data_IF_469131344166
#
_entry.id   IF_469131344166
#
_cell.length_a   1.000
_cell.length_b   1.000
_cell.length_c   1.000
_cell.angle_alpha   90.00
_cell.angle_beta   90.00
_cell.angle_gamma   90.00
#
_symmetry.space_group_name_H-M   'P 1'
#
loop_
_entity.id
_entity.type
_entity.pdbx_description
1 polymer ?
#
# COMPACT_ATOMS: atom_id res chain seq x y z
N UNK A 1 -25.34 -8.01 6.15
CA UNK A 1 -25.17 -6.85 7.54
C UNK A 1 -24.01 -6.84 7.27
N UNK A 2 -23.31 -5.45 7.92
CA UNK A 2 -21.58 -5.51 8.29
C UNK A 2 -21.53 -6.49 9.63
N UNK A 3 -22.06 -7.14 10.33
CA UNK A 3 -22.08 -7.59 11.30
C UNK A 3 -21.43 -9.24 11.46
N UNK A 4 -20.65 -9.33 10.63
CA UNK A 4 -20.19 -10.80 10.74
C UNK A 4 -18.62 -10.64 11.13
N UNK A 5 -18.16 -11.04 11.79
CA UNK A 5 -16.74 -11.53 12.98
C UNK A 5 -15.70 -11.30 11.86
N UNK A 6 -15.71 -11.79 10.74
CA UNK A 6 -14.90 -11.67 9.65
C UNK A 6 -14.42 -10.63 9.10
N UNK A 7 -15.70 -9.36 9.09
CA UNK A 7 -15.93 -7.73 8.28
C UNK A 7 -14.98 -7.21 9.63
N UNK A 8 -15.38 -7.55 11.01
CA UNK A 8 -14.80 -6.59 12.08
C UNK A 8 -13.04 -7.31 12.44
N UNK A 9 -12.95 -8.90 11.88
CA UNK A 9 -11.34 -8.66 12.20
C UNK A 9 -10.63 -8.07 11.05
N UNK A 10 -10.93 -7.96 9.76
CA UNK A 10 -10.23 -7.34 8.46
C UNK A 10 -10.45 -6.08 8.85
N UNK A 11 -11.48 -4.90 9.34
CA UNK A 11 -11.45 -3.82 10.04
C UNK A 11 -10.12 -3.38 10.93
N UNK A 12 -9.97 -4.39 12.29
CA UNK A 12 -9.14 -4.07 12.88
C UNK A 12 -7.86 -4.59 12.59
N UNK A 13 -7.38 -5.19 11.24
CA UNK A 13 -6.38 -5.48 10.74
C UNK A 13 -6.19 -4.27 9.65
N UNK A 14 -6.77 -3.79 9.08
CA UNK A 14 -6.73 -2.49 8.22
C UNK A 14 -6.24 -1.44 9.50
N UNK A 15 -7.18 -1.06 10.13
CA UNK A 15 -6.45 -0.21 11.51
C UNK A 15 -4.88 0.32 11.56
N UNK A 16 -4.87 -1.38 12.17
CA UNK A 16 -3.05 -1.72 12.60
C UNK A 16 -2.34 -1.34 11.32
N UNK A 17 -2.78 -1.88 9.86
CA UNK A 17 -1.71 -1.57 8.83
C UNK A 17 -1.31 -0.14 8.79
N UNK A 18 -2.13 0.74 8.94
CA UNK A 18 -1.89 2.60 8.33
C UNK A 18 -0.59 2.59 9.07
N UNK A 19 -0.83 2.92 10.34
CA UNK A 19 0.67 3.01 11.50
C UNK A 19 1.90 2.20 11.19
N UNK A 20 1.49 0.55 11.18
CA UNK A 20 2.55 0.19 10.98
C UNK A 20 3.46 0.17 9.67
N UNK A 21 2.84 0.77 8.44
CA UNK A 21 3.39 0.98 7.56
C UNK A 21 3.84 2.55 7.47
N UNK A 22 3.18 3.42 8.39
CA UNK A 22 3.97 4.82 8.59
C UNK A 22 2.85 5.45 7.04
N UNK A 23 1.82 5.40 7.27
CA UNK A 23 1.09 6.19 5.47
C UNK A 23 0.49 7.16 6.64
N UNK A 24 0.91 8.48 5.68
CA UNK A 24 0.25 9.87 6.44
C UNK A 24 -0.61 10.43 5.46
N UNK A 25 -1.11 9.93 4.47
CA UNK A 25 -2.18 9.52 3.07
C UNK A 25 -2.34 9.24 2.47
N UNK A 26 -3.30 9.72 1.88
CA UNK A 26 -3.80 8.50 0.46
C UNK A 26 -3.62 9.23 -1.03
N UNK A 27 -3.39 8.70 -1.89
CA UNK A 27 -3.07 7.48 -2.09
C UNK A 27 -2.03 6.64 -1.46
N UNK A 28 -1.82 5.73 -0.82
CA UNK A 28 -0.34 4.93 -0.42
C UNK A 28 -0.82 3.63 -0.79
N UNK A 29 0.89 3.28 -1.99
CA UNK A 29 0.72 1.48 -1.77
C UNK A 29 2.30 1.11 -1.47
N UNK A 30 1.74 -0.39 -0.84
CA UNK A 30 2.74 -0.65 -0.30
C UNK A 30 3.56 -1.59 -1.45
N UNK A 31 4.60 -1.93 -2.03
CA UNK A 31 5.27 -3.06 -2.59
C UNK A 31 6.00 -4.04 -1.76
N UNK A 32 5.90 -5.01 -1.87
CA UNK A 32 6.17 -6.32 -1.48
C UNK A 32 6.45 -6.02 -0.03
N UNK A 33 5.96 -5.17 0.95
CA UNK A 33 5.57 -4.87 2.37
C UNK A 33 7.12 -3.91 2.85
N UNK A 34 8.10 -3.35 1.54
CA UNK A 34 9.50 -2.78 1.85
C UNK A 34 9.38 -1.42 1.03
N UNK A 35 8.95 -1.41 -0.04
CA UNK A 35 8.34 -0.04 -0.40
C UNK A 35 7.30 1.02 -0.54
N UNK A 36 7.32 2.14 0.24
CA UNK A 36 5.83 2.70 0.18
C UNK A 36 5.95 3.73 -1.13
N UNK A 37 4.84 4.09 -1.99
CA UNK A 37 4.94 5.20 -2.60
C UNK A 37 3.70 5.86 -1.98
N UNK A 38 3.61 6.88 -2.16
CA UNK A 38 2.68 7.67 -2.24
C UNK A 38 2.19 9.18 -3.09
N UNK A 39 1.20 9.25 -3.36
CA UNK A 39 0.67 10.48 -4.19
C UNK A 39 1.43 11.51 -4.25
N UNK A 40 1.78 12.29 -3.43
CA UNK A 40 2.66 13.28 -2.68
C UNK A 40 4.57 13.42 -3.41
N UNK A 41 4.52 11.81 -3.04
CA UNK A 41 6.10 11.29 -3.19
C UNK A 41 6.42 10.72 -4.61
N UNK A 42 5.21 10.82 -5.59
CA UNK A 42 5.10 10.18 -7.08
C UNK A 42 5.00 11.46 -7.91
N UNK A 43 4.41 12.61 -7.04
CA UNK A 43 4.35 13.89 -7.55
C UNK A 43 2.71 14.18 -9.15
N UNK A 44 2.32 12.70 -9.60
CA UNK A 44 1.31 12.83 -10.37
C UNK A 44 0.95 10.77 -9.80
N UNK A 45 -0.29 11.08 -10.53
CA UNK A 45 -0.85 9.51 -10.26
C UNK A 45 -0.37 8.89 -11.99
N UNK A 46 0.27 9.12 -12.47
CA UNK A 46 0.80 8.66 -13.59
C UNK A 46 1.91 8.51 -13.16
N UNK A 47 3.20 9.12 -12.91
CA UNK A 47 4.19 8.82 -12.40
C UNK A 47 4.30 7.77 -11.24
N UNK A 48 3.41 7.42 -10.41
CA UNK A 48 2.67 6.65 -9.27
C UNK A 48 2.61 5.02 -9.77
N UNK A 49 2.03 5.23 -10.80
CA UNK A 49 1.98 3.68 -11.61
C UNK A 49 3.19 3.45 -12.25
N UNK A 50 4.06 4.07 -13.29
CA UNK A 50 5.31 3.98 -13.58
C UNK A 50 6.27 3.46 -12.12
N UNK A 51 6.52 4.03 -11.11
CA UNK A 51 7.08 3.72 -9.74
C UNK A 51 6.81 2.49 -9.52
N UNK A 52 5.31 2.11 -9.39
CA UNK A 52 5.02 0.99 -8.74
C UNK A 52 5.43 -0.29 -9.93
N UNK A 53 5.06 -0.13 -11.19
CA UNK A 53 5.56 -1.12 -12.08
C UNK A 53 6.97 -1.60 -11.94
N UNK A 54 8.18 -0.55 -11.90
CA UNK A 54 9.33 -0.66 -11.38
C UNK A 54 10.01 -1.04 -10.63
N UNK A 55 9.07 -0.83 -10.08
CA UNK A 55 9.34 -1.45 -8.09
C UNK A 55 9.14 -3.08 -7.87
N UNK A 56 7.76 -3.09 -8.71
CA UNK A 56 7.34 -4.94 -8.43
C UNK A 56 8.25 -5.59 -9.75
N UNK A 57 8.57 -4.83 -11.03
CA UNK A 57 9.43 -5.69 -12.01
C UNK A 57 11.26 -5.84 -11.21
N UNK A 58 11.90 -4.79 -10.62
CA UNK A 58 12.90 -5.50 -9.41
C UNK A 58 12.72 -6.13 -8.74
N UNK A 59 11.23 -6.34 -7.73
CA UNK A 59 11.41 -7.27 -6.56
C UNK A 59 11.24 -8.84 -7.56
N UNK A 60 10.44 -8.64 -8.44
CA UNK A 60 10.17 -9.95 -9.15
C UNK A 60 11.09 -10.42 -9.99
N UNK A 61 12.54 -9.64 -10.18
CA UNK A 61 13.76 -10.41 -10.68
C UNK A 61 15.05 -10.66 -10.03
N UNK A 62 14.58 -10.10 -8.50
CA UNK A 62 15.47 -10.27 -7.39
C UNK A 62 15.08 -11.67 -6.87
N UNK A 63 13.95 -12.34 -7.20
CA UNK A 63 13.25 -13.89 -6.60
C UNK A 63 13.51 -14.80 -7.52
#
# INVERSE_FOLDING_TARGET
TFNSFLVDAKLRQAKAMAPRYGITGVPAIIINGKYKTTGPLAGSQKQMIEIINRLIQQESLAK
#
